data_IF_952642271787
#
_entry.id   IF_952642271787
#
_cell.length_a   1.000
_cell.length_b   1.000
_cell.length_c   1.000
_cell.angle_alpha   90.00
_cell.angle_beta   90.00
_cell.angle_gamma   90.00
#
_symmetry.space_group_name_H-M   'P 1'
#
loop_
_entity.id
_entity.type
_entity.pdbx_description
1 polymer ?
#
# COMPACT_ATOMS: atom_id res chain seq x y z
N UNK A 1 -25.88 8.40 -50.10
CA UNK A 1 -25.84 7.67 -49.23
C UNK A 1 -24.13 8.02 -48.46
N UNK A 2 -24.27 8.53 -47.33
CA UNK A 2 -22.84 9.00 -46.53
C UNK A 2 -22.69 7.60 -45.61
N UNK A 3 -21.63 6.65 -46.00
CA UNK A 3 -21.25 6.04 -44.43
C UNK A 3 -20.33 6.79 -44.11
N UNK A 4 -20.76 7.37 -42.43
CA UNK A 4 -19.97 7.75 -41.34
C UNK A 4 -19.23 6.78 -41.45
N UNK A 5 -18.04 7.53 -40.80
CA UNK A 5 -16.68 5.77 -40.69
C UNK A 5 -16.65 6.35 -39.16
N UNK A 6 -17.06 5.85 -38.12
CA UNK A 6 -16.79 5.92 -37.12
C UNK A 6 -15.02 6.27 -36.41
N UNK A 7 -14.48 6.98 -35.92
CA UNK A 7 -13.74 6.84 -35.49
C UNK A 7 -12.93 6.02 -34.85
N UNK A 8 -12.33 4.94 -34.95
CA UNK A 8 -11.89 3.82 -34.46
C UNK A 8 -11.55 4.53 -32.94
N UNK A 9 -11.34 4.42 -31.68
CA UNK A 9 -10.51 4.94 -30.67
C UNK A 9 -9.45 4.23 -30.69
N UNK A 10 -8.35 4.91 -30.09
CA UNK A 10 -6.97 4.64 -30.32
C UNK A 10 -6.81 3.42 -29.16
N UNK A 11 -6.53 1.86 -29.33
CA UNK A 11 -6.16 1.05 -28.85
C UNK A 11 -5.12 1.18 -27.60
N UNK A 12 -5.54 1.07 -26.43
CA UNK A 12 -4.67 1.78 -25.17
C UNK A 12 -3.65 0.15 -24.83
N UNK A 13 -2.43 0.29 -25.69
CA UNK A 13 -1.87 -0.78 -25.11
C UNK A 13 -1.24 -1.00 -23.52
N UNK A 14 -1.44 -2.20 -22.75
CA UNK A 14 -0.67 -2.19 -21.68
C UNK A 14 0.16 -2.79 -21.33
N UNK A 15 1.58 -2.59 -21.25
CA UNK A 15 2.62 -3.46 -20.82
C UNK A 15 2.79 -3.53 -19.21
N UNK A 16 3.14 -4.78 -18.79
CA UNK A 16 3.29 -5.18 -17.28
C UNK A 16 4.32 -5.86 -17.00
N UNK A 17 5.26 -5.28 -16.46
CA UNK A 17 6.34 -5.76 -15.57
C UNK A 17 6.48 -6.89 -14.67
N UNK A 18 5.93 -8.11 -14.88
CA UNK A 18 5.70 -8.68 -13.89
C UNK A 18 6.82 -9.81 -13.71
N UNK A 19 6.67 -9.98 -12.14
CA UNK A 19 8.00 -11.24 -11.90
C UNK A 19 7.45 -12.69 -12.25
N UNK A 20 8.54 -13.28 -12.31
CA UNK A 20 7.71 -15.22 -12.85
C UNK A 20 7.30 -15.92 -11.60
N UNK A 21 6.95 -15.36 -10.57
CA UNK A 21 6.25 -15.51 -9.62
C UNK A 21 4.84 -15.61 -9.36
N UNK A 22 5.00 -14.14 -9.96
CA UNK A 22 3.57 -13.44 -10.00
C UNK A 22 2.83 -14.04 -11.63
N UNK A 23 3.45 -14.32 -12.91
CA UNK A 23 3.01 -14.81 -13.49
C UNK A 23 2.51 -16.14 -13.61
N UNK A 24 3.23 -16.93 -12.72
CA UNK A 24 2.77 -18.56 -12.58
C UNK A 24 1.56 -18.36 -11.73
N UNK A 25 1.54 -17.79 -11.09
CA UNK A 25 0.16 -17.58 -10.07
C UNK A 25 -0.58 -17.11 -10.58
N UNK A 26 -0.76 -15.55 -11.45
CA UNK A 26 -1.74 -15.55 -12.52
C UNK A 26 -1.93 -16.48 -13.26
N UNK A 27 -1.65 -17.50 -14.33
CA UNK A 27 -1.79 -18.54 -14.62
C UNK A 27 -2.80 -19.00 -13.91
N UNK A 28 -1.91 -20.30 -12.86
CA UNK A 28 -2.89 -20.94 -11.99
C UNK A 28 -4.27 -20.51 -11.30
N UNK A 29 -4.24 -19.03 -11.46
CA UNK A 29 -5.91 -18.78 -11.02
C UNK A 29 -6.22 -18.45 -12.32
N UNK A 30 -5.97 -17.83 -13.12
CA UNK A 30 -6.83 -18.18 -14.44
C UNK A 30 -7.18 -19.41 -14.96
N UNK A 31 -6.84 -20.39 -14.88
CA UNK A 31 -6.83 -21.54 -15.35
C UNK A 31 -7.95 -22.64 -14.11
N UNK A 32 -7.94 -21.84 -12.79
CA UNK A 32 -8.76 -22.23 -11.77
C UNK A 32 -10.20 -21.74 -11.76
N UNK A 33 -10.07 -20.70 -12.78
CA UNK A 33 -11.41 -19.69 -12.86
C UNK A 33 -11.73 -20.49 -14.76
N UNK A 34 -11.06 -20.79 -15.44
CA UNK A 34 -11.36 -21.47 -16.54
C UNK A 34 -11.23 -19.94 -17.77
N UNK A 35 -10.32 -19.11 -17.22
CA UNK A 35 -10.31 -17.69 -17.94
C UNK A 35 -8.74 -18.02 -18.28
N UNK A 36 -8.34 -17.20 -19.64
CA UNK A 36 -7.19 -16.93 -20.31
C UNK A 36 -6.76 -16.00 -18.95
N UNK A 37 -5.04 -15.80 -19.40
CA UNK A 37 -4.52 -15.31 -18.15
C UNK A 37 -4.83 -13.37 -18.62
N UNK A 38 -4.72 -12.81 -19.66
CA UNK A 38 -5.21 -12.05 -20.27
C UNK A 38 -6.82 -11.41 -19.47
N UNK A 39 -8.27 -12.03 -19.83
CA UNK A 39 -9.24 -11.72 -19.34
C UNK A 39 -9.19 -12.43 -17.50
N UNK A 40 -8.65 -12.70 -17.12
CA UNK A 40 -8.50 -12.68 -15.29
C UNK A 40 -7.79 -11.55 -14.78
N UNK A 41 -6.62 -10.77 -15.33
CA UNK A 41 -5.53 -10.23 -15.45
C UNK A 41 -6.66 -8.61 -15.51
N UNK A 42 -7.60 -8.62 -16.38
CA UNK A 42 -8.42 -7.31 -17.10
C UNK A 42 -9.42 -7.40 -16.00
N UNK A 43 -9.62 -8.68 -15.88
CA UNK A 43 -11.13 -8.62 -14.58
C UNK A 43 -10.17 -7.94 -13.26
N UNK A 44 -9.13 -8.69 -12.92
CA UNK A 44 -8.50 -8.54 -11.75
C UNK A 44 -8.50 -6.68 -11.35
N UNK A 45 -7.67 -6.23 -12.18
CA UNK A 45 -7.59 -4.81 -12.74
C UNK A 45 -8.62 -4.17 -12.78
N UNK A 46 -9.75 -4.44 -13.06
CA UNK A 46 -11.05 -4.04 -13.08
C UNK A 46 -11.72 -3.59 -11.63
N UNK A 47 -11.86 -5.14 -11.12
CA UNK A 47 -12.14 -5.15 -9.83
C UNK A 47 -11.29 -4.42 -9.10
N UNK A 48 -9.56 -4.39 -9.28
CA UNK A 48 -9.23 -3.30 -7.84
C UNK A 48 -9.28 -2.16 -8.56
N UNK A 49 -9.54 -1.51 -9.61
CA UNK A 49 -9.83 -0.12 -9.93
C UNK A 49 -11.60 0.64 -9.50
N UNK A 50 -12.14 -0.64 -9.42
CA UNK A 50 -13.53 -0.37 -9.21
C UNK A 50 -14.05 -0.70 -7.94
N UNK A 51 -13.22 -1.43 -7.28
CA UNK A 51 -13.31 -1.33 -5.65
C UNK A 51 -13.45 0.37 -5.03
N UNK A 52 -15.05 0.52 -5.25
CA UNK A 52 -15.01 1.51 -4.36
C UNK A 52 -14.43 0.76 -2.98
N UNK A 53 -14.00 1.31 -1.65
CA UNK A 53 -13.91 1.29 -0.13
C UNK A 53 -14.68 0.73 0.47
N UNK A 54 -15.48 0.39 -0.02
CA UNK A 54 -16.86 -0.42 0.68
C UNK A 54 -16.60 -1.52 1.42
N UNK A 55 -15.58 -1.97 1.71
CA UNK A 55 -16.02 -3.50 2.56
C UNK A 55 -14.65 -2.73 3.85
N UNK A 56 -15.17 -2.25 4.94
CA UNK A 56 -14.48 -2.09 6.05
C UNK A 56 -13.66 -3.06 6.57
N UNK A 57 -13.80 -3.78 6.58
CA UNK A 57 -13.19 -5.49 7.08
C UNK A 57 -12.19 -6.11 6.23
N UNK A 58 -11.94 -5.69 4.32
CA UNK A 58 -11.24 -5.61 3.88
C UNK A 58 -10.18 -4.21 3.16
N UNK A 59 -9.94 -3.81 4.40
CA UNK A 59 -8.81 -2.78 4.16
C UNK A 59 -7.66 -3.33 4.10
N UNK A 60 -7.03 -3.20 2.52
CA UNK A 60 -6.00 -4.06 1.92
C UNK A 60 -4.63 -3.27 2.53
N UNK A 61 -3.85 -3.93 2.78
CA UNK A 61 -2.98 -3.62 3.60
C UNK A 61 -2.29 -2.09 2.88
N UNK A 62 -2.39 -2.29 1.87
CA UNK A 62 -1.76 -1.37 0.97
C UNK A 62 -2.38 -0.25 0.81
N UNK A 63 -3.41 -0.30 1.55
CA UNK A 63 -4.35 1.59 1.96
C UNK A 63 -3.62 2.44 2.41
N UNK A 64 -3.54 3.66 1.96
CA UNK A 64 -3.20 4.92 2.82
C UNK A 64 -4.05 4.63 4.23
N UNK A 65 -5.27 4.40 4.27
CA UNK A 65 -5.81 4.14 5.94
C UNK A 65 -5.28 3.26 6.75
N UNK A 66 -5.08 2.42 5.77
CA UNK A 66 -4.16 0.95 6.77
C UNK A 66 -2.98 1.61 7.39
N UNK A 67 -2.02 2.48 6.65
CA UNK A 67 -0.57 3.18 7.16
C UNK A 67 -0.85 4.25 8.02
N UNK A 68 -2.11 4.99 8.00
CA UNK A 68 -2.55 5.81 8.97
C UNK A 68 -2.86 5.37 10.20
N UNK A 69 -4.11 4.32 10.51
CA UNK A 69 -3.71 3.19 11.74
C UNK A 69 -2.50 2.66 11.62
N UNK A 70 -1.99 2.27 11.22
CA UNK A 70 -0.48 1.72 11.77
C UNK A 70 0.41 2.51 12.63
N UNK A 71 0.26 4.12 11.94
CA UNK A 71 1.29 4.91 12.25
C UNK A 71 0.27 5.28 13.74
N UNK A 72 -0.77 5.66 14.27
CA UNK A 72 -1.46 5.77 15.58
C UNK A 72 -1.31 4.85 16.14
N UNK A 73 -1.27 3.34 15.82
CA UNK A 73 -1.09 2.27 17.03
C UNK A 73 0.02 1.70 17.17
N UNK A 74 1.36 2.62 16.21
CA UNK A 74 2.50 2.41 16.20
C UNK A 74 3.14 3.65 17.45
N UNK A 75 2.69 4.48 17.49
CA UNK A 75 2.93 5.84 18.24
C UNK A 75 2.30 5.52 19.38
N UNK A 76 0.64 5.09 19.11
CA UNK A 76 0.52 5.18 21.06
C UNK A 76 0.49 4.01 21.51
N UNK A 77 0.12 2.86 21.06
CA UNK A 77 0.19 1.51 21.45
C UNK A 77 0.69 0.56 20.85
N UNK A 78 1.95 0.43 20.66
CA UNK A 78 2.61 -0.90 19.66
C UNK A 78 2.46 -2.27 20.43
N UNK A 79 1.93 -2.29 21.34
CA UNK A 79 1.75 -3.83 21.97
C UNK A 79 0.83 -4.65 21.08
N UNK A 80 -0.17 -3.67 20.87
CA UNK A 80 -1.56 -4.11 20.26
C UNK A 80 -1.08 -4.37 18.66
N UNK A 81 -0.17 -4.11 18.16
CA UNK A 81 0.19 -4.83 16.73
C UNK A 81 0.66 -6.16 16.90
N UNK A 82 0.17 -7.05 16.01
CA UNK A 82 0.15 -8.29 16.40
C UNK A 82 0.06 -9.16 14.55
N UNK A 83 0.50 -10.30 14.85
CA UNK A 83 0.47 -10.54 13.32
C UNK A 83 1.71 -10.15 12.88
N UNK A 84 1.68 -9.74 11.28
CA UNK A 84 2.17 -9.64 10.76
C UNK A 84 2.05 -7.98 10.73
N UNK A 85 1.63 -7.06 11.91
CA UNK A 85 1.44 -5.97 11.84
C UNK A 85 3.00 -5.81 12.73
N UNK A 86 3.17 -6.83 13.60
CA UNK A 86 4.04 -6.39 14.52
C UNK A 86 5.43 -6.79 14.06
N UNK A 87 5.22 -7.83 12.70
CA UNK A 87 6.52 -7.54 11.89
C UNK A 87 7.25 -6.70 10.87
N UNK A 88 5.97 -6.04 10.47
CA UNK A 88 6.55 -4.59 9.72
C UNK A 88 6.83 -3.71 10.91
N UNK A 89 6.22 -3.74 11.87
CA UNK A 89 6.43 -2.50 13.10
C UNK A 89 8.16 -2.80 13.41
N UNK A 90 8.40 -3.99 13.79
CA UNK A 90 9.55 -4.66 13.72
C UNK A 90 10.77 -4.24 12.62
N UNK A 91 10.68 -4.24 11.39
CA UNK A 91 11.00 -3.19 10.71
C UNK A 91 10.91 -1.69 10.53
N UNK A 92 9.82 -1.16 10.46
CA UNK A 92 10.27 0.42 10.84
C UNK A 92 10.97 0.32 11.84
N UNK A 93 11.32 -0.66 12.90
CA UNK A 93 12.69 0.05 13.59
C UNK A 93 13.52 -0.10 13.05
N UNK A 94 13.84 -0.89 12.04
CA UNK A 94 15.63 -1.19 11.61
C UNK A 94 15.80 -0.27 10.52
N UNK A 95 14.92 0.93 10.01
CA UNK A 95 15.12 1.69 9.27
C UNK A 95 15.03 3.27 9.60
N UNK A 96 15.99 3.29 9.87
CA UNK A 96 16.15 4.82 11.01
C UNK A 96 15.94 6.28 10.11
N UNK A 97 15.69 6.12 8.79
CA UNK A 97 15.83 7.00 7.97
C UNK A 97 13.57 7.47 8.39
N UNK A 98 12.95 6.41 8.38
CA UNK A 98 11.40 6.77 8.80
C UNK A 98 11.43 7.54 10.32
N UNK A 99 12.38 8.00 11.05
CA UNK A 99 11.98 8.34 12.27
C UNK A 99 12.64 9.88 12.07
N UNK A 100 11.87 11.01 12.85
CA UNK A 100 11.91 11.84 13.14
C UNK A 100 12.79 12.39 14.72
N UNK A 101 13.43 13.48 14.05
CA UNK A 101 13.97 13.73 15.99
C UNK A 101 13.48 14.98 16.16
N UNK A 102 12.68 14.84 17.39
CA UNK A 102 12.07 15.94 18.04
C UNK A 102 13.08 17.47 17.39
N UNK A 103 11.89 18.10 16.85
CA UNK A 103 12.53 19.57 16.56
C UNK A 103 11.65 20.49 17.45
N UNK A 104 12.53 20.93 18.75
CA UNK A 104 12.08 21.02 20.02
C UNK A 104 12.45 22.74 19.33
N UNK A 105 11.36 23.86 19.20
CA UNK A 105 11.43 24.96 18.77
C UNK A 105 11.58 25.68 20.59
N UNK A 106 12.69 26.90 20.33
CA UNK A 106 13.01 27.43 21.19
C UNK A 106 11.97 27.76 22.66
N UNK A 107 10.77 28.08 21.90
CA UNK A 107 9.69 28.75 22.90
C UNK A 107 9.01 27.94 23.54
N UNK A 108 9.02 26.23 23.01
CA UNK A 108 8.75 25.20 23.38
C UNK A 108 9.28 24.61 24.65
N UNK A 109 10.81 24.38 24.55
CA UNK A 109 11.63 24.29 25.33
C UNK A 109 11.24 25.66 26.69
N UNK A 110 11.06 26.58 26.65
CA UNK A 110 10.90 28.06 27.61
C UNK A 110 9.24 27.40 28.07
N UNK A 111 8.49 26.30 27.15
CA UNK A 111 7.01 26.30 27.94
C UNK A 111 6.82 24.94 28.70
N UNK A 112 8.11 24.71 28.79
CA UNK A 112 7.80 23.11 29.36
C UNK A 112 7.02 22.09 28.60
N UNK A 113 6.54 22.49 27.20
CA UNK A 113 5.69 21.26 26.65
C UNK A 113 6.88 20.87 25.32
N UNK A 114 7.84 21.11 25.33
CA UNK A 114 8.91 19.92 24.35
C UNK A 114 8.46 18.17 24.19
N UNK A 115 8.36 18.30 22.77
CA UNK A 115 7.87 17.14 22.78
C UNK A 115 9.56 16.30 22.49
N UNK A 116 9.74 15.40 23.25
CA UNK A 116 11.13 14.77 23.51
C UNK A 116 11.00 13.45 22.84
N UNK A 117 9.85 13.23 22.17
CA UNK A 117 9.55 11.63 22.10
C UNK A 117 9.83 11.71 20.43
N UNK A 118 10.48 10.52 20.25
CA UNK A 118 10.90 9.71 18.34
C UNK A 118 9.45 9.48 17.68
N UNK A 119 9.34 10.01 16.79
CA UNK A 119 8.22 9.88 16.24
C UNK A 119 8.58 9.12 14.76
N UNK A 120 7.37 8.81 14.44
CA UNK A 120 7.57 8.31 12.95
C UNK A 120 7.27 8.43 12.08
N UNK A 121 7.96 9.09 11.06
CA UNK A 121 7.94 10.51 10.40
C UNK A 121 7.00 9.95 9.06
N UNK A 122 5.29 10.10 9.17
CA UNK A 122 4.16 10.08 8.30
C UNK A 122 5.15 10.44 6.77
N UNK A 123 5.62 11.08 6.10
CA UNK A 123 6.11 11.42 4.97
C UNK A 123 7.19 10.34 4.41
N UNK A 124 8.07 10.04 5.08
CA UNK A 124 9.12 8.73 5.10
C UNK A 124 8.24 7.60 4.88
N UNK A 125 7.36 7.61 5.96
CA UNK A 125 6.43 6.19 5.45
C UNK A 125 5.89 6.05 4.96
N UNK A 126 4.96 6.85 4.07
CA UNK A 126 3.93 6.98 3.09
C UNK A 126 4.84 6.24 1.65
N UNK A 127 6.21 6.81 1.83
CA UNK A 127 7.27 7.00 0.64
C UNK A 127 7.75 4.91 1.01
N UNK A 128 7.91 4.75 1.67
CA UNK A 128 8.59 3.41 1.86
C UNK A 128 7.18 2.46 2.47
N UNK A 129 5.90 2.95 2.31
CA UNK A 129 4.67 1.90 3.06
C UNK A 129 4.30 0.87 1.66
N UNK A 130 4.62 0.95 0.17
CA UNK A 130 3.99 -0.05 -0.40
C UNK A 130 5.98 -1.10 -0.21
N UNK A 131 6.54 -0.82 -0.26
CA UNK A 131 7.84 -1.83 0.22
C UNK A 131 7.80 -2.40 1.25
N UNK A 132 7.46 -1.52 2.46
CA UNK A 132 7.11 -2.58 3.78
C UNK A 132 6.24 -3.34 3.76
N UNK A 133 4.83 -3.11 3.42
CA UNK A 133 3.96 -3.73 3.64
C UNK A 133 3.90 -5.10 2.68
N UNK A 134 4.01 -4.98 1.11
CA UNK A 134 4.66 -6.62 0.07
C UNK A 134 5.75 -7.09 0.75
N UNK A 135 6.83 -6.62 1.54
CA UNK A 135 7.61 -7.63 2.25
C UNK A 135 7.31 -8.08 3.21
N UNK A 136 6.23 -8.33 4.10
CA UNK A 136 5.24 -8.69 5.30
C UNK A 136 3.84 -9.22 4.26
N UNK A 137 3.05 -9.01 3.72
CA UNK A 137 2.04 -9.56 3.41
C UNK A 137 1.62 -9.81 2.15
N UNK A 138 2.85 -10.05 1.22
CA UNK A 138 2.85 -10.62 0.04
C UNK A 138 3.56 -11.96 -0.22
N UNK A 139 3.95 -12.60 0.62
CA UNK A 139 4.98 -14.12 0.84
C UNK A 139 3.69 -14.88 0.89
#
# INVERSE_FOLDING_TARGET
MQVANKPSQPGVRVIFHISPSVYITGILSAQRRGLKLDEFLDAAITAAASAEPTDPTHELPWSRHSMELFLLLADTLPESLHGPWRVLYAKVLQEPDLWKAPEASLDEVESGTADDEWRINETALAKAWPRLVSSVFAC
#
